data_IF_614266941110
#
_entry.id   IF_614266941110
#
_cell.length_a   1.000
_cell.length_b   1.000
_cell.length_c   1.000
_cell.angle_alpha   90.00
_cell.angle_beta   90.00
_cell.angle_gamma   90.00
#
_symmetry.space_group_name_H-M   'P 1'
#
loop_
_entity.id
_entity.type
_entity.pdbx_description
1 polymer ?
#
# COMPACT_ATOMS: atom_id res chain seq x y z
N UNK A 1 26.10 -11.85 6.11
CA UNK A 1 26.34 -10.42 6.42
C UNK A 1 25.12 -9.67 7.23
N UNK A 2 25.44 -8.50 8.37
CA UNK A 2 25.08 -8.77 9.55
C UNK A 2 23.62 -7.23 9.23
N UNK A 3 22.43 -8.22 8.46
CA UNK A 3 21.54 -6.68 8.55
C UNK A 3 21.26 -5.59 9.33
N UNK A 4 22.09 -5.52 10.28
CA UNK A 4 22.28 -4.05 11.09
C UNK A 4 23.10 -3.34 11.21
N UNK A 5 23.45 -2.69 11.42
CA UNK A 5 24.66 -1.46 11.16
C UNK A 5 24.85 -0.72 12.44
N UNK A 6 26.27 -0.50 13.03
CA UNK A 6 26.62 0.44 14.36
C UNK A 6 25.24 1.70 14.06
N UNK A 7 25.02 2.13 12.73
CA UNK A 7 23.91 3.41 12.34
C UNK A 7 22.41 3.16 12.52
N UNK A 8 22.45 2.08 12.78
CA UNK A 8 21.02 1.67 12.64
C UNK A 8 20.62 2.10 13.83
N UNK A 9 19.03 2.78 14.36
CA UNK A 9 18.26 3.16 14.87
C UNK A 9 18.34 2.42 16.16
N UNK A 10 18.24 2.35 17.73
CA UNK A 10 17.97 1.16 18.36
C UNK A 10 16.78 0.77 18.39
N UNK A 11 15.54 1.41 17.73
CA UNK A 11 14.20 1.59 17.99
C UNK A 11 13.95 -0.10 16.71
N UNK A 12 15.03 0.13 15.76
CA UNK A 12 15.06 -0.96 14.87
C UNK A 12 15.76 -2.27 14.98
N UNK A 13 16.53 -2.22 15.85
CA UNK A 13 17.71 -3.18 15.75
C UNK A 13 16.58 -3.96 17.09
N UNK A 14 15.93 -2.99 18.19
CA UNK A 14 15.26 -3.91 19.03
C UNK A 14 14.36 -4.08 19.13
N UNK A 15 13.55 -3.98 18.04
CA UNK A 15 11.68 -4.22 17.92
C UNK A 15 11.17 -5.48 18.04
N UNK A 16 10.70 -5.49 18.68
CA UNK A 16 9.88 -7.35 18.87
C UNK A 16 8.96 -7.45 17.29
N UNK A 17 8.69 -8.82 17.66
CA UNK A 17 7.63 -9.26 17.03
C UNK A 17 8.00 -8.55 15.01
N UNK A 18 6.97 -8.06 14.50
CA UNK A 18 6.98 -7.63 13.17
C UNK A 18 6.96 -6.30 13.54
N UNK A 19 7.69 -5.56 12.61
CA UNK A 19 7.73 -4.05 12.57
C UNK A 19 8.02 -3.81 11.51
N UNK A 20 7.08 -2.40 11.45
CA UNK A 20 7.02 -1.89 10.57
C UNK A 20 7.80 -0.39 9.91
N UNK A 21 9.12 -0.14 8.99
CA UNK A 21 9.20 1.26 8.75
C UNK A 21 8.61 1.69 7.42
N UNK A 22 8.19 2.80 7.69
CA UNK A 22 6.86 3.35 6.61
C UNK A 22 6.91 5.02 6.92
N UNK A 23 5.92 5.57 6.08
CA UNK A 23 5.55 6.54 6.36
C UNK A 23 4.28 7.12 5.85
N UNK A 24 3.44 8.06 6.01
CA UNK A 24 2.02 7.83 5.87
C UNK A 24 1.83 8.33 4.32
N UNK A 25 2.13 7.61 3.48
CA UNK A 25 2.31 7.79 1.91
C UNK A 25 1.37 7.09 1.49
N UNK A 26 0.55 6.49 0.48
CA UNK A 26 -0.09 5.30 -0.44
C UNK A 26 0.79 4.05 -0.20
N UNK A 27 1.90 3.84 -0.73
CA UNK A 27 2.34 2.72 -0.53
C UNK A 27 2.94 2.00 1.26
N UNK A 28 3.13 2.94 2.01
CA UNK A 28 2.80 2.94 3.57
C UNK A 28 1.69 2.12 3.98
N UNK A 29 0.66 3.10 3.43
CA UNK A 29 -1.06 3.28 3.79
C UNK A 29 -1.47 1.28 3.54
N UNK A 30 -0.93 0.43 2.54
CA UNK A 30 -1.04 -0.96 2.12
C UNK A 30 -0.68 -1.90 3.32
N UNK A 31 0.64 -1.32 4.22
CA UNK A 31 1.27 -2.62 5.13
C UNK A 31 0.73 -1.87 6.01
N UNK A 32 0.22 -0.89 6.56
CA UNK A 32 -0.75 -0.44 7.56
C UNK A 32 -1.95 -0.88 7.80
N UNK A 33 -2.43 -0.47 6.63
CA UNK A 33 -4.18 -1.24 6.91
C UNK A 33 -4.18 -2.78 6.49
N UNK A 34 -2.89 -3.56 6.44
CA UNK A 34 -2.87 -4.95 6.27
C UNK A 34 -2.40 -5.56 7.53
N UNK A 35 -1.89 -5.06 8.52
CA UNK A 35 -1.56 -4.78 10.01
C UNK A 35 -2.72 -4.89 10.68
N UNK A 36 -3.51 -3.24 10.84
CA UNK A 36 -4.61 -3.47 11.17
C UNK A 36 -6.01 -4.16 11.28
N UNK A 37 -6.03 -4.95 9.96
CA UNK A 37 -6.69 -5.64 9.77
C UNK A 37 -6.63 -6.60 10.25
N UNK A 38 -5.33 -7.92 10.13
CA UNK A 38 -4.28 -8.95 10.86
C UNK A 38 -4.77 -8.62 12.66
N UNK A 39 -4.63 -7.51 12.67
CA UNK A 39 -4.52 -7.17 14.65
C UNK A 39 -5.82 -7.79 14.54
N UNK A 40 -6.75 -7.07 14.02
CA UNK A 40 -8.32 -7.31 14.52
C UNK A 40 -8.58 -8.23 14.38
N UNK A 41 -8.75 -9.23 13.63
CA UNK A 41 -8.99 -10.76 13.27
C UNK A 41 -8.16 -11.84 14.08
N UNK A 42 -6.75 -11.79 13.99
CA UNK A 42 -6.06 -12.76 15.31
C UNK A 42 -4.89 -12.03 15.50
N UNK A 43 -5.56 -11.24 16.42
CA UNK A 43 -5.20 -10.18 17.62
C UNK A 43 -3.15 -9.81 17.78
N UNK A 44 -2.55 -9.87 16.48
CA UNK A 44 -1.02 -10.18 16.32
C UNK A 44 -0.84 -8.68 16.66
N UNK A 45 0.19 -9.36 17.27
CA UNK A 45 1.18 -7.93 17.57
C UNK A 45 2.03 -7.13 16.61
N UNK A 46 2.49 -5.91 16.79
CA UNK A 46 3.22 -5.68 15.89
C UNK A 46 4.03 -4.06 15.92
N UNK A 47 4.83 -3.48 15.78
CA UNK A 47 5.24 -2.24 15.90
C UNK A 47 5.73 -1.35 15.04
N UNK A 48 5.79 -0.08 15.04
CA UNK A 48 6.35 1.24 14.01
C UNK A 48 7.14 1.57 14.15
N UNK A 49 8.30 2.29 12.87
CA UNK A 49 8.53 3.41 13.14
C UNK A 49 8.39 4.07 11.71
N UNK A 50 8.64 5.57 12.38
CA UNK A 50 8.23 6.08 10.94
C UNK A 50 9.40 6.89 10.29
N UNK A 51 9.77 7.34 9.05
CA UNK A 51 10.97 8.29 8.74
C UNK A 51 10.79 8.92 7.92
N UNK A 52 10.79 10.32 7.90
CA UNK A 52 11.45 11.63 7.31
C UNK A 52 11.85 10.84 6.07
N UNK A 53 11.38 11.33 5.22
CA UNK A 53 11.40 11.43 3.50
C UNK A 53 12.08 12.33 2.75
N UNK A 54 12.25 13.78 3.68
CA UNK A 54 12.55 14.85 3.37
C UNK A 54 14.19 15.40 3.66
N UNK A 55 14.40 14.13 4.35
CA UNK A 55 15.96 13.93 5.40
C UNK A 55 16.67 12.91 4.67
N UNK A 56 16.08 12.47 3.69
CA UNK A 56 16.85 11.08 2.70
C UNK A 56 17.09 9.92 3.84
N UNK A 57 16.50 9.67 4.97
CA UNK A 57 17.08 8.63 5.73
C UNK A 57 16.79 7.16 5.22
N UNK A 58 15.87 7.30 4.45
CA UNK A 58 15.57 6.06 3.28
C UNK A 58 16.63 5.88 2.38
N UNK A 59 17.62 6.94 2.52
CA UNK A 59 19.22 6.71 1.76
C UNK A 59 20.48 6.23 2.66
N UNK A 60 20.35 5.92 3.93
CA UNK A 60 21.28 5.65 4.55
C UNK A 60 21.84 4.29 4.83
N UNK A 61 23.07 4.05 4.72
CA UNK A 61 23.50 3.07 4.80
C UNK A 61 22.58 1.79 5.78
N UNK A 62 22.31 2.03 7.02
CA UNK A 62 21.35 1.17 7.52
C UNK A 62 19.91 0.76 7.04
N UNK A 63 19.72 1.84 6.17
CA UNK A 63 18.22 1.23 6.11
C UNK A 63 18.18 0.74 4.45
N UNK A 64 19.40 1.46 3.80
CA UNK A 64 19.57 0.51 2.13
C UNK A 64 20.21 -1.14 2.52
N UNK A 65 20.52 -1.48 3.70
CA UNK A 65 20.85 -3.14 3.85
C UNK A 65 19.55 -3.70 3.95
N UNK A 66 18.30 -3.20 4.31
CA UNK A 66 16.79 -3.61 4.87
C UNK A 66 16.28 -3.88 3.44
N UNK A 67 16.63 -2.75 2.71
CA UNK A 67 15.85 -2.17 1.25
C UNK A 67 16.71 -1.61 1.02
N UNK A 68 17.32 -2.20 -0.18
CA UNK A 68 18.38 -1.58 -1.39
C UNK A 68 17.67 -0.56 -2.28
N UNK A 69 16.69 -0.81 -2.27
CA UNK A 69 15.84 0.10 -3.33
C UNK A 69 15.61 1.71 -2.53
N UNK A 70 15.79 1.51 -1.06
CA UNK A 70 15.95 2.65 -0.82
C UNK A 70 14.23 3.49 -0.36
N UNK A 71 13.26 2.42 -0.38
CA UNK A 71 11.81 3.63 -0.08
C UNK A 71 11.40 2.92 0.93
N UNK A 72 9.97 3.25 1.49
CA UNK A 72 9.11 2.51 2.14
C UNK A 72 8.26 2.03 1.66
N UNK A 73 7.00 1.06 2.37
CA UNK A 73 7.23 1.08 3.61
C UNK A 73 8.71 -0.46 3.52
N UNK A 74 9.14 -0.73 4.72
CA UNK A 74 10.02 -2.00 4.75
C UNK A 74 9.45 -2.62 6.07
N UNK A 75 8.78 -3.96 6.43
CA UNK A 75 8.49 -4.51 7.03
C UNK A 75 9.84 -5.65 7.52
N UNK A 76 9.44 -5.63 8.78
CA UNK A 76 10.91 -6.93 9.56
C UNK A 76 10.00 -7.82 10.14
N UNK A 77 10.38 -9.16 10.21
CA UNK A 77 9.62 -9.93 10.92
C UNK A 77 11.29 -10.28 11.85
N UNK A 78 10.90 -10.61 13.08
CA UNK A 78 11.69 -10.29 14.04
C UNK A 78 11.05 -11.47 14.82
N UNK A 79 10.03 -12.60 14.66
CA UNK A 79 9.80 -13.10 14.80
C UNK A 79 10.48 -15.03 14.53
N UNK A 80 11.76 -15.02 13.19
CA UNK A 80 12.07 -15.57 12.96
C UNK A 80 13.95 -15.27 13.07
N UNK A 81 14.32 -16.63 12.88
CA UNK A 81 16.13 -16.25 13.33
C UNK A 81 17.05 -16.75 11.98
N UNK A 82 18.08 -16.15 11.53
CA UNK A 82 17.69 -14.39 11.55
C UNK A 82 16.11 -13.84 11.39
N UNK A 83 16.08 -12.39 11.74
CA UNK A 83 15.26 -11.64 11.25
C UNK A 83 15.49 -11.30 9.49
N UNK A 84 14.03 -11.29 9.13
CA UNK A 84 13.78 -11.20 7.95
C UNK A 84 13.11 -10.00 7.24
N UNK A 85 13.71 -8.83 6.67
CA UNK A 85 13.35 -7.91 5.95
C UNK A 85 12.31 -8.11 5.17
N UNK A 86 11.62 -7.74 4.91
CA UNK A 86 10.14 -7.52 3.66
C UNK A 86 10.37 -6.28 3.19
N UNK A 87 10.88 -6.11 2.12
CA UNK A 87 10.75 -4.96 1.03
C UNK A 87 9.83 -4.96 -0.40
N UNK A 88 8.93 -4.11 -0.54
CA UNK A 88 7.80 -3.39 -1.68
C UNK A 88 6.94 -4.06 -1.14
N UNK A 89 6.01 -2.54 -0.84
CA UNK A 89 4.41 -3.17 -0.52
C UNK A 89 3.65 -3.98 -0.81
N UNK A 90 3.73 -4.68 -2.21
CA UNK A 90 3.25 -5.84 -2.61
C UNK A 90 3.50 -7.06 -2.34
N UNK A 91 4.98 -7.02 -2.04
CA UNK A 91 5.26 -8.50 -1.52
C UNK A 91 5.14 -8.35 -0.23
N UNK A 92 4.98 -7.11 0.66
CA UNK A 92 4.91 -7.23 2.01
C UNK A 92 3.60 -7.91 2.29
N UNK A 93 2.29 -7.22 1.93
CA UNK A 93 0.96 -7.83 1.68
C UNK A 93 1.17 -9.33 1.37
N UNK A 94 1.54 -9.96 0.31
CA UNK A 94 1.89 -11.09 0.13
C UNK A 94 2.19 -12.26 1.10
N UNK A 95 3.40 -11.34 1.54
CA UNK A 95 4.12 -11.74 2.88
C UNK A 95 3.20 -12.40 4.28
N UNK A 96 2.79 -11.22 4.42
CA UNK A 96 1.73 -11.11 5.57
C UNK A 96 0.32 -12.24 5.35
N UNK A 97 -0.60 -11.59 4.80
CA UNK A 97 -1.23 -13.21 3.99
C UNK A 97 -0.85 -14.42 3.93
N UNK A 98 0.60 -14.98 3.44
CA UNK A 98 1.02 -16.35 3.62
C UNK A 98 1.06 -16.51 4.80
N UNK A 99 1.97 -15.76 6.07
CA UNK A 99 2.20 -16.26 7.21
C UNK A 99 1.45 -15.96 8.42
N UNK A 100 0.07 -14.82 8.08
CA UNK A 100 -0.37 -14.53 9.48
C UNK A 100 -1.86 -14.67 9.29
N UNK A 101 -2.21 -14.45 7.69
CA UNK A 101 -3.51 -15.41 7.04
C UNK A 101 -4.17 -15.80 7.09
N UNK A 102 -3.85 -17.09 8.39
CA UNK A 102 -4.23 -18.45 8.83
C UNK A 102 -5.78 -18.86 8.35
N UNK A 103 -6.59 -18.62 7.85
CA UNK A 103 -8.19 -18.56 7.80
C UNK A 103 -8.32 -18.06 6.43
N UNK A 104 -7.71 -17.15 5.61
CA UNK A 104 -7.53 -16.58 4.66
C UNK A 104 -8.74 -15.55 4.63
N UNK A 105 -8.85 -15.01 5.86
CA UNK A 105 -9.76 -13.47 5.89
C UNK A 105 -9.86 -12.40 4.57
N UNK A 106 -8.29 -12.35 4.23
CA UNK A 106 -7.55 -11.21 3.21
C UNK A 106 -6.97 -12.00 1.98
N UNK A 107 -6.47 -13.48 1.95
CA UNK A 107 -6.34 -14.22 0.71
C UNK A 107 -7.21 -15.03 0.74
N UNK A 108 -6.92 -16.18 -0.52
CA UNK A 108 -7.76 -17.18 -0.86
C UNK A 108 -7.79 -18.55 -0.71
N UNK A 109 -8.11 -19.54 -0.10
CA UNK A 109 -7.80 -20.89 -0.30
C UNK A 109 -7.79 -21.57 -1.86
N UNK A 110 -8.87 -21.14 -2.62
CA UNK A 110 -8.67 -21.43 -3.91
C UNK A 110 -8.05 -20.98 -4.47
N UNK A 111 -7.28 -21.48 -5.43
CA UNK A 111 -5.75 -21.35 -6.01
C UNK A 111 -6.41 -20.16 -7.25
N UNK A 112 -7.37 -20.35 -7.83
CA UNK A 112 -7.46 -19.98 -9.13
C UNK A 112 -8.24 -18.03 -8.64
N UNK A 113 -9.00 -18.24 -7.15
CA UNK A 113 -9.02 -17.04 -6.50
C UNK A 113 -7.95 -16.23 -6.10
N UNK A 114 -6.83 -16.94 -5.72
CA UNK A 114 -5.80 -16.80 -5.26
C UNK A 114 -4.81 -15.68 -6.76
N UNK A 115 -4.95 -16.72 -7.59
CA UNK A 115 -4.33 -16.09 -8.82
C UNK A 115 -4.65 -14.67 -9.65
N UNK A 116 -6.44 -14.78 -9.30
CA UNK A 116 -7.10 -13.61 -9.63
C UNK A 116 -6.62 -12.12 -8.61
N UNK A 117 -6.46 -12.54 -7.01
CA UNK A 117 -6.22 -11.50 -6.66
C UNK A 117 -4.67 -11.05 -7.07
N UNK A 118 -3.90 -12.15 -7.06
CA UNK A 118 -2.36 -11.78 -7.29
C UNK A 118 -2.46 -11.15 -8.73
N UNK A 119 -3.27 -10.99 -9.65
CA UNK A 119 -3.42 -10.74 -11.19
C UNK A 119 -3.57 -9.04 -10.75
N UNK A 120 -4.74 -8.57 -10.25
CA UNK A 120 -5.24 -7.38 -9.42
C UNK A 120 -4.17 -6.62 -8.63
N UNK A 121 -3.64 -7.38 -8.08
CA UNK A 121 -2.49 -6.30 -7.63
C UNK A 121 -0.93 -6.21 -8.47
N UNK A 122 -1.08 -7.30 -9.04
CA UNK A 122 0.11 -7.20 -10.25
C UNK A 122 -0.64 -5.68 -10.59
N UNK A 123 -1.59 -5.68 -11.40
CA UNK A 123 -2.06 -4.70 -12.14
C UNK A 123 -2.02 -3.42 -11.60
N UNK A 124 -2.58 -3.34 -10.31
CA UNK A 124 -2.18 -1.95 -10.27
C UNK A 124 -0.29 -1.94 -9.75
N UNK A 125 0.16 -2.35 -9.27
CA UNK A 125 1.09 -2.31 -8.40
C UNK A 125 2.19 -2.00 -10.23
N UNK A 126 2.08 -2.72 -11.70
CA UNK A 126 2.79 -2.44 -12.32
C UNK A 126 2.05 -1.61 -13.39
N UNK A 127 0.92 -1.37 -13.48
CA UNK A 127 0.19 -0.51 -14.62
C UNK A 127 -0.60 0.54 -13.97
N UNK A 128 -0.97 0.81 -13.35
CA UNK A 128 -1.68 1.74 -12.24
C UNK A 128 -1.01 2.83 -11.46
N UNK A 129 -0.26 2.20 -10.69
CA UNK A 129 -0.06 2.80 -9.38
C UNK A 129 1.62 3.74 -10.19
N UNK A 130 2.48 2.98 -11.00
CA UNK A 130 3.59 4.16 -11.77
C UNK A 130 2.98 5.48 -12.13
N UNK A 131 2.13 4.76 -13.24
CA UNK A 131 1.16 5.99 -14.14
C UNK A 131 0.47 6.69 -13.38
N UNK A 132 -0.09 6.84 -11.98
CA UNK A 132 -0.40 7.52 -11.04
C UNK A 132 0.84 8.70 -10.06
N UNK A 133 1.46 7.85 -10.14
CA UNK A 133 2.80 8.24 -9.28
C UNK A 133 3.33 9.72 -10.47
N UNK A 134 3.46 8.97 -11.93
CA UNK A 134 3.98 10.06 -12.72
C UNK A 134 3.38 11.43 -13.04
N UNK A 135 1.70 11.19 -12.64
CA UNK A 135 0.92 12.38 -12.73
C UNK A 135 0.51 12.78 -11.59
N UNK A 136 0.95 12.74 -10.58
CA UNK A 136 1.37 13.31 -9.21
C UNK A 136 2.05 14.07 -9.26
N UNK A 137 3.43 13.72 -9.32
CA UNK A 137 4.65 14.40 -10.14
C UNK A 137 4.52 15.48 -11.14
N UNK A 138 4.19 15.35 -12.19
CA UNK A 138 3.87 16.25 -13.39
C UNK A 138 3.27 17.05 -12.83
N UNK A 139 1.86 16.79 -12.61
CA UNK A 139 0.99 18.02 -11.82
C UNK A 139 1.49 18.72 -10.61
N UNK A 140 2.10 18.20 -9.81
CA UNK A 140 2.31 19.20 -8.18
C UNK A 140 4.02 19.04 -7.97
N UNK A 141 4.53 18.37 -7.83
CA UNK A 141 6.21 18.05 -7.90
C UNK A 141 7.02 18.89 -8.76
N UNK A 142 6.71 18.58 -9.59
CA UNK A 142 7.68 19.00 -10.64
C UNK A 142 7.50 20.78 -11.15
N UNK A 143 8.86 21.23 -11.05
CA UNK A 143 9.12 22.84 -10.71
C UNK A 143 8.73 23.38 -12.30
N UNK A 144 8.89 22.84 -13.79
CA UNK A 144 8.34 22.66 -14.47
C UNK A 144 6.51 22.40 -15.10
N UNK A 145 5.65 23.17 -15.19
CA UNK A 145 4.58 22.20 -16.00
C UNK A 145 4.77 21.78 -17.37
N UNK A 146 4.89 20.74 -17.41
CA UNK A 146 5.05 19.95 -18.57
C UNK A 146 3.38 19.71 -19.32
N UNK A 147 3.01 20.46 -20.32
CA UNK A 147 1.28 19.92 -20.75
C UNK A 147 1.14 18.67 -21.71
N UNK A 148 1.88 18.29 -21.91
CA UNK A 148 2.09 16.71 -22.66
C UNK A 148 2.07 16.06 -21.74
N UNK A 149 3.33 15.96 -20.71
CA UNK A 149 3.14 14.91 -19.55
C UNK A 149 1.86 14.67 -18.83
N UNK A 150 1.40 15.68 -18.43
CA UNK A 150 0.61 15.60 -17.53
C UNK A 150 -0.70 14.95 -18.14
N UNK A 151 -0.94 15.84 -19.58
CA UNK A 151 -2.09 14.90 -20.20
C UNK A 151 -1.70 12.97 -19.92
N UNK A 152 -0.61 12.74 -20.82
CA UNK A 152 -0.36 11.78 -20.87
C UNK A 152 -0.19 10.62 -19.56
N UNK A 153 -0.08 11.21 -18.39
CA UNK A 153 -0.28 10.72 -17.16
C UNK A 153 -1.66 10.40 -16.85
N UNK A 154 -2.30 11.27 -16.84
CA UNK A 154 -3.78 11.54 -16.33
C UNK A 154 -4.57 11.49 -16.86
N UNK A 155 -4.64 11.00 -19.11
CA UNK A 155 -5.04 9.59 -19.65
C UNK A 155 -4.67 8.75 -19.37
N UNK A 156 -3.83 7.97 -18.70
CA UNK A 156 -3.14 6.87 -18.44
C UNK A 156 -4.05 6.32 -17.00
N UNK A 157 -3.71 7.44 -16.14
CA UNK A 157 -4.24 6.97 -15.24
C UNK A 157 -5.70 6.80 -14.71
N UNK A 158 -6.48 7.57 -15.76
CA UNK A 158 -8.04 8.01 -16.24
C UNK A 158 -8.26 6.31 -16.78
N UNK A 159 -7.41 5.76 -17.87
CA UNK A 159 -7.58 4.32 -18.67
C UNK A 159 -7.53 3.28 -17.16
N UNK A 160 -6.70 3.21 -16.51
CA UNK A 160 -6.53 2.50 -15.22
C UNK A 160 -7.62 2.57 -14.20
N UNK A 161 -8.44 3.47 -13.85
CA UNK A 161 -9.85 3.45 -13.55
C UNK A 161 -10.89 3.05 -14.27
N UNK A 162 -10.83 3.23 -15.86
CA UNK A 162 -12.25 2.68 -16.47
C UNK A 162 -11.70 1.00 -16.46
N UNK A 163 -10.41 0.55 -16.24
CA UNK A 163 -10.29 -0.81 -16.15
C UNK A 163 -11.01 -1.58 -14.95
N UNK A 164 -10.67 -0.71 -13.55
CA UNK A 164 -11.51 -0.80 -12.60
C UNK A 164 -13.00 -0.78 -12.65
N UNK A 165 -13.41 -0.17 -13.29
CA UNK A 165 -15.07 0.03 -13.33
C UNK A 165 -15.62 -0.85 -13.82
N UNK A 166 -14.81 -1.18 -15.21
CA UNK A 166 -15.49 -2.01 -16.04
C UNK A 166 -15.69 -3.18 -15.37
N UNK A 167 -14.55 -3.77 -14.70
CA UNK A 167 -14.31 -5.39 -13.45
C UNK A 167 -15.63 -4.71 -12.58
N UNK A 168 -15.98 -4.03 -11.88
CA UNK A 168 -16.48 -3.83 -10.91
C UNK A 168 -18.19 -3.87 -11.26
N UNK A 169 -18.34 -2.71 -12.34
CA UNK A 169 -19.64 -3.19 -12.91
C UNK A 169 -20.20 -4.83 -13.58
N UNK A 170 -18.83 -5.53 -13.63
CA UNK A 170 -19.77 -7.01 -14.19
C UNK A 170 -19.99 -6.41 -15.48
N UNK A 171 -19.12 -5.26 -16.41
CA UNK A 171 -19.54 -5.14 -17.96
C UNK A 171 -19.43 -6.46 -18.63
N UNK A 172 -18.26 -6.99 -18.85
CA UNK A 172 -18.03 -8.27 -19.01
C UNK A 172 -18.35 -9.58 -18.89
N UNK A 173 -18.72 -10.04 -16.95
CA UNK A 173 -18.98 -10.85 -16.84
C UNK A 173 -20.40 -11.18 -16.30
N UNK A 174 -21.06 -9.73 -16.17
CA UNK A 174 -22.69 -10.27 -16.33
C UNK A 174 -23.17 -10.11 -15.19
N UNK A 175 -22.02 -9.64 -13.91
CA UNK A 175 -22.01 -9.77 -12.41
C UNK A 175 -21.38 -8.48 -11.76
N UNK A 176 -22.31 -8.41 -11.07
CA UNK A 176 -21.50 -6.67 -10.39
C UNK A 176 -20.99 -7.08 -9.15
N UNK A 177 -19.55 -6.43 -9.19
CA UNK A 177 -18.60 -6.72 -7.98
C UNK A 177 -18.72 -5.86 -7.08
N UNK A 178 -18.18 -6.37 -5.36
CA UNK A 178 -18.24 -5.39 -4.32
C UNK A 178 -16.49 -5.58 -3.93
N UNK A 179 -15.64 -6.38 -4.58
CA UNK A 179 -14.54 -6.21 -5.06
C UNK A 179 -13.69 -7.07 -5.71
N UNK A 180 -12.35 -6.49 -5.74
CA UNK A 180 -11.45 -6.86 -6.95
C UNK A 180 -11.29 -8.78 -7.41
N UNK A 181 -11.24 -9.81 -6.51
CA UNK A 181 -11.57 -10.60 -6.51
C UNK A 181 -12.21 -11.94 -5.61
N UNK A 182 -12.43 -12.95 -6.30
CA UNK A 182 -13.27 -13.94 -5.72
C UNK A 182 -14.71 -14.57 -6.48
N UNK A 183 -15.29 -15.48 -5.82
CA UNK A 183 -16.54 -15.78 -6.36
C UNK A 183 -17.54 -15.02 -6.30
N UNK A 184 -18.85 -14.56 -7.42
CA UNK A 184 -19.76 -13.97 -7.20
C UNK A 184 -19.20 -12.50 -7.18
N UNK A 185 -19.83 -11.82 -6.20
CA UNK A 185 -19.65 -10.40 -5.82
C UNK A 185 -18.10 -10.32 -5.49
N UNK A 186 -17.22 -10.69 -5.02
CA UNK A 186 -16.00 -10.75 -4.71
C UNK A 186 -15.47 -10.90 -3.25
N UNK A 187 -14.40 -10.74 -2.77
CA UNK A 187 -14.09 -10.80 -1.40
C UNK A 187 -13.46 -9.95 -1.05
N UNK A 188 -13.31 -8.97 0.33
CA UNK A 188 -12.34 -8.01 0.23
C UNK A 188 -10.94 -8.85 0.69
N UNK A 189 -9.67 -8.13 0.20
CA UNK A 189 -8.59 -9.08 0.43
C UNK A 189 -7.52 -8.05 0.44
N UNK A 190 -5.95 -8.90 0.20
CA UNK A 190 -4.74 -8.24 -0.23
C UNK A 190 -4.68 -7.35 -1.44
N UNK A 191 -5.95 -7.78 -2.42
CA UNK A 191 -5.82 -7.08 -4.09
C UNK A 191 -6.36 -6.01 -3.62
N UNK A 192 -7.56 -5.48 -3.14
CA UNK A 192 -8.60 -4.29 -2.80
C UNK A 192 -7.54 -3.29 -2.00
N UNK A 193 -6.77 -4.00 -0.81
CA UNK A 193 -5.90 -3.19 -0.06
C UNK A 193 -4.62 -2.57 -1.00
N UNK A 194 -3.73 -3.06 -1.89
CA UNK A 194 -2.95 -2.91 -2.54
C UNK A 194 -3.24 -2.03 -3.73
N UNK A 195 -4.25 -1.80 -4.09
CA UNK A 195 -5.06 -0.65 -5.36
C UNK A 195 -5.86 0.22 -3.98
N UNK A 196 -6.42 0.25 -3.49
CA UNK A 196 -7.18 1.31 -2.78
C UNK A 196 -6.86 2.76 -2.17
N UNK A 197 -5.57 2.33 -1.67
CA UNK A 197 -4.62 3.00 -1.24
C UNK A 197 -4.14 4.26 -2.13
N UNK A 198 -3.69 4.27 -3.23
CA UNK A 198 -3.72 4.85 -4.68
C UNK A 198 -5.18 5.41 -5.05
N UNK A 199 -6.12 4.37 -5.39
CA UNK A 199 -6.95 4.92 -6.20
C UNK A 199 -8.23 6.03 -4.95
N UNK A 200 -8.01 5.73 -4.11
CA UNK A 200 -8.72 6.51 -3.23
C UNK A 200 -8.26 8.05 -3.11
N UNK A 201 -6.70 8.49 -3.37
CA UNK A 201 -6.27 9.76 -3.20
C UNK A 201 -6.66 10.25 -5.06
N UNK A 202 -7.61 10.45 -6.02
CA UNK A 202 -7.77 10.56 -6.71
C UNK A 202 -7.75 12.09 -6.93
N UNK A 203 -8.57 12.66 -6.07
CA UNK A 203 -8.36 14.10 -5.62
C UNK A 203 -7.22 14.46 -5.24
N UNK A 204 -6.30 13.51 -4.38
CA UNK A 204 -5.39 13.86 -4.37
C UNK A 204 -4.33 13.81 -5.67
N UNK A 205 -4.81 13.20 -6.84
CA UNK A 205 -3.94 12.92 -8.09
C UNK A 205 -4.77 14.28 -9.27
N UNK A 206 -5.59 14.93 -8.50
CA UNK A 206 -5.76 16.20 -9.27
C UNK A 206 -6.86 16.00 -10.30
N UNK A 207 -7.46 14.73 -10.05
CA UNK A 207 -8.86 14.95 -11.03
C UNK A 207 -9.95 15.36 -10.01
N UNK A 208 -11.16 15.75 -10.50
CA UNK A 208 -12.19 16.74 -10.27
C UNK A 208 -13.68 15.52 -10.34
N UNK A 209 -14.64 15.72 -9.92
CA UNK A 209 -15.87 14.90 -9.55
C UNK A 209 -16.39 15.01 -11.22
N UNK A 210 -16.38 15.88 -12.05
CA UNK A 210 -16.88 15.49 -13.39
C UNK A 210 -16.01 14.25 -14.41
N UNK A 211 -14.89 14.35 -14.25
CA UNK A 211 -13.84 13.16 -14.63
C UNK A 211 -14.25 11.99 -13.90
N UNK A 212 -14.43 11.51 -12.31
CA UNK A 212 -15.05 10.64 -11.63
C UNK A 212 -16.42 9.86 -11.93
N UNK A 213 -17.26 10.87 -12.35
CA UNK A 213 -18.98 10.57 -12.74
C UNK A 213 -18.74 9.48 -13.62
N UNK A 214 -17.96 9.40 -14.35
CA UNK A 214 -17.94 8.30 -15.75
C UNK A 214 -17.56 6.50 -14.46
N UNK A 215 -17.04 6.71 -13.63
CA UNK A 215 -17.05 5.76 -12.74
C UNK A 215 -17.37 5.46 -11.28
N UNK A 216 -18.98 5.54 -10.96
CA UNK A 216 -19.79 4.89 -10.19
C UNK A 216 -18.96 3.97 -9.47
N UNK A 217 -19.57 2.90 -10.10
CA UNK A 217 -18.95 1.29 -9.25
C UNK A 217 -17.58 1.36 -8.79
N UNK A 218 -16.58 1.83 -9.07
CA UNK A 218 -14.97 2.41 -8.51
C UNK A 218 -15.28 3.38 -7.26
N UNK A 219 -16.36 4.44 -7.59
CA UNK A 219 -16.34 5.19 -6.39
C UNK A 219 -17.11 4.61 -5.05
N UNK A 220 -18.15 3.79 -5.92
CA UNK A 220 -18.55 2.75 -4.58
C UNK A 220 -17.56 1.66 -4.12
N UNK A 221 -17.04 1.31 -4.74
CA UNK A 221 -16.04 0.36 -4.07
C UNK A 221 -14.73 1.02 -3.55
N UNK A 222 -14.34 2.27 -3.59
CA UNK A 222 -13.92 3.11 -2.75
C UNK A 222 -14.71 3.22 -1.15
N UNK A 223 -15.66 3.72 -1.29
CA UNK A 223 -16.53 4.14 -0.34
C UNK A 223 -16.64 2.86 0.33
N UNK A 224 -17.21 1.81 0.26
CA UNK A 224 -17.38 0.42 0.64
C UNK A 224 -15.81 0.24 1.94
N UNK A 225 -14.66 0.44 1.06
CA UNK A 225 -13.53 -0.01 1.73
C UNK A 225 -13.25 0.76 3.04
N UNK A 226 -13.46 2.11 2.68
CA UNK A 226 -13.28 3.66 3.01
C UNK A 226 -14.17 3.23 5.09
N UNK A 227 -15.36 2.35 4.54
CA UNK A 227 -16.42 2.21 6.37
C UNK A 227 -15.43 1.40 7.21
N UNK A 228 -14.56 0.59 6.70
CA UNK A 228 -13.77 -0.51 7.84
C UNK A 228 -12.91 0.41 8.52
N UNK A 229 -12.92 0.03 9.86
CA UNK A 229 -12.28 0.36 11.00
C UNK A 229 -10.93 0.31 10.86
N UNK A 230 -10.25 -0.87 10.70
CA UNK A 230 -8.89 -1.01 10.13
C UNK A 230 -8.24 -0.17 9.40
N UNK A 231 -8.97 0.41 8.23
CA UNK A 231 -8.87 0.93 6.95
C UNK A 231 -8.57 2.06 7.68
N UNK A 232 -9.62 2.74 8.00
CA UNK A 232 -9.65 4.60 9.05
C UNK A 232 -8.58 4.55 9.61
N UNK A 233 -8.16 3.66 10.82
CA UNK A 233 -6.72 3.29 11.47
C UNK A 233 -5.51 3.57 10.61
N UNK A 234 -5.46 2.21 9.68
CA UNK A 234 -3.97 2.63 9.05
C UNK A 234 -3.52 3.46 7.49
N UNK A 235 -4.99 4.70 8.01
CA UNK A 235 -4.50 5.72 6.86
C UNK A 235 -4.87 7.09 8.08
N UNK A 236 -4.89 7.06 9.19
CA UNK A 236 -4.63 7.80 10.00
C UNK A 236 -3.57 8.78 10.04
N UNK A 237 -3.34 10.17 11.26
CA UNK A 237 -2.35 10.59 10.47
C UNK A 237 -1.45 10.10 11.94
N UNK A 238 -1.60 8.68 13.11
CA UNK A 238 -0.85 7.91 13.65
C UNK A 238 0.11 7.44 13.19
N UNK A 239 0.37 7.52 11.69
CA UNK A 239 1.48 6.89 10.95
C UNK A 239 1.92 8.32 10.19
N UNK A 240 1.91 9.62 10.47
CA UNK A 240 2.76 10.42 10.36
C UNK A 240 3.77 11.35 11.05
N UNK A 241 4.99 11.41 10.35
CA UNK A 241 6.38 11.81 10.83
C UNK A 241 6.63 12.56 11.34
N UNK A 242 5.15 13.63 11.18
CA UNK A 242 5.09 15.42 11.50
C UNK A 242 4.14 15.43 12.66
N UNK A 243 3.43 14.48 12.70
CA UNK A 243 2.39 14.38 13.98
C UNK A 243 2.83 13.49 15.07
N UNK A 244 4.04 12.53 14.84
CA UNK A 244 4.11 11.58 15.46
C UNK A 244 5.47 11.62 15.94
N UNK A 245 6.14 12.45 16.38
CA UNK A 245 7.55 12.84 16.43
C UNK A 245 8.26 11.40 17.24
N UNK A 246 7.43 10.92 18.29
CA UNK A 246 7.73 9.91 19.00
C UNK A 246 8.40 8.44 18.56
N UNK A 247 7.68 8.75 16.96
CA UNK A 247 7.66 7.37 16.59
C UNK A 247 8.70 7.98 15.00
N UNK A 248 9.47 8.79 15.23
CA UNK A 248 9.94 9.39 14.13
C UNK A 248 11.95 8.64 14.73
N UNK A 249 12.62 7.93 13.31
CA UNK A 249 13.85 7.56 14.03
C UNK A 249 14.87 7.95 12.98
N UNK A 250 15.86 8.82 13.18
CA UNK A 250 16.74 8.52 11.91
C UNK A 250 18.09 7.63 12.36
N UNK A 251 19.22 7.59 11.58
CA UNK A 251 20.99 7.47 11.84
C UNK A 251 21.32 7.70 13.21
N UNK A 252 21.48 7.01 14.10
CA UNK A 252 22.97 7.22 14.92
C UNK A 252 23.73 7.70 14.41
N UNK A 253 24.08 9.14 14.72
CA UNK A 253 25.31 9.86 14.50
C UNK A 253 26.55 9.27 14.97
#
# INVERSE_FOLDING_TARGET
>A
MELYTDGTPAAIKNAPGLHLITENTPNGKKVQIMLEELKDVYNIQWTTSLIDLETDEQKKDWFLRLNPNGRIPVLIDNTCSPSFPVMESSAELLYLVDLFDGDNVFGFEDKYEQSEAIQWLFFWQASGQPNQGQNNHFSKSAPEKIPYAITRFKTETLRAYQVLEQHLSGNYKNIPRDFLAGKGKGKYSFADIGTWTWVRAWRYAGFIEVEMEAFPCLLGWIERIAEREAVKRGISGFYDSEENLGLRVAANV
#
